data_IF_778775045278
#
_entry.id   IF_778775045278
#
_cell.length_a   1.000
_cell.length_b   1.000
_cell.length_c   1.000
_cell.angle_alpha   90.00
_cell.angle_beta   90.00
_cell.angle_gamma   90.00
#
_symmetry.space_group_name_H-M   'P 1'
#
loop_
_entity.id
_entity.type
_entity.pdbx_description
1 polymer ?
#
# COMPACT_ATOMS: atom_id res chain seq x y z
N UNK A 1 -16.43 -0.97 -5.57
CA UNK A 1 -15.74 -0.63 -4.37
C UNK A 1 -14.13 -1.03 -4.27
N UNK A 2 -13.95 -2.47 -4.40
CA UNK A 2 -12.55 -3.03 -4.18
C UNK A 2 -11.63 -2.87 -4.76
N UNK A 3 -11.80 -2.72 -6.38
CA UNK A 3 -11.11 -1.92 -7.43
C UNK A 3 -10.78 -0.52 -6.60
N UNK A 4 -11.01 0.46 -6.39
CA UNK A 4 -10.83 1.63 -5.93
C UNK A 4 -9.63 1.44 -4.27
N UNK A 5 -10.27 0.17 -3.83
CA UNK A 5 -9.06 -0.24 -2.71
C UNK A 5 -7.77 -0.77 -2.85
N UNK A 6 -7.59 -1.50 -4.17
CA UNK A 6 -6.82 -1.95 -4.38
C UNK A 6 -5.42 -0.80 -5.54
N UNK A 7 -6.35 0.02 -6.39
CA UNK A 7 -5.14 1.36 -6.76
C UNK A 7 -4.88 2.23 -5.37
N UNK A 8 -5.67 2.55 -4.33
CA UNK A 8 -4.95 3.09 -3.11
C UNK A 8 -3.92 2.89 -2.71
N UNK A 9 -4.01 1.20 -2.53
CA UNK A 9 -2.70 0.51 -2.16
C UNK A 9 -1.77 0.36 -2.73
N UNK A 10 -1.97 0.66 -4.00
CA UNK A 10 -0.62 0.47 -4.94
C UNK A 10 -0.12 1.58 -5.43
N UNK A 11 -1.19 2.75 -4.86
CA UNK A 11 -0.34 4.39 -4.47
C UNK A 11 0.13 4.44 -4.00
N UNK A 12 -0.31 4.22 -2.61
CA UNK A 12 0.56 4.27 -1.69
C UNK A 12 1.86 3.71 -1.36
N UNK A 13 1.81 2.29 -1.96
CA UNK A 13 3.18 1.71 -2.39
C UNK A 13 3.61 1.94 -2.72
N UNK A 14 3.64 2.54 -4.37
CA UNK A 14 4.66 3.35 -5.23
C UNK A 14 5.25 4.39 -4.75
N UNK A 15 4.23 5.14 -4.04
CA UNK A 15 5.09 6.47 -2.77
C UNK A 15 6.00 6.29 -1.97
N UNK A 16 5.49 5.10 -1.32
CA UNK A 16 6.50 4.75 -0.23
C UNK A 16 7.68 4.03 -0.74
N UNK A 17 7.58 3.56 -1.83
CA UNK A 17 9.12 3.23 -3.05
C UNK A 17 9.99 4.70 -3.53
N UNK A 18 9.01 5.66 -3.67
CA UNK A 18 10.16 6.66 -4.50
C UNK A 18 10.40 7.42 -3.18
N UNK A 19 9.88 7.25 -1.91
CA UNK A 19 10.56 8.32 -0.64
C UNK A 19 11.37 7.61 -0.46
N UNK A 20 11.08 5.85 -0.28
CA UNK A 20 12.74 5.14 0.08
C UNK A 20 13.76 5.35 -0.53
N UNK A 21 13.85 5.58 -2.21
CA UNK A 21 14.29 6.12 -2.84
C UNK A 21 14.82 7.62 -2.34
N UNK A 22 14.33 8.52 -1.87
CA UNK A 22 14.74 9.83 -1.30
C UNK A 22 15.03 10.01 0.00
N UNK A 23 15.61 8.23 0.20
CA UNK A 23 16.21 8.39 2.33
C UNK A 23 15.51 9.57 3.12
N UNK A 24 14.00 9.52 2.26
CA UNK A 24 13.02 9.64 3.54
C UNK A 24 12.98 9.16 4.82
N UNK A 25 12.98 9.42 6.29
CA UNK A 25 13.16 8.74 7.33
C UNK A 25 11.78 8.26 7.43
N UNK A 26 10.53 8.48 7.09
CA UNK A 26 8.73 7.64 7.45
C UNK A 26 8.69 6.86 6.09
N UNK A 27 9.63 6.79 4.96
CA UNK A 27 9.52 5.85 3.90
C UNK A 27 9.08 4.64 4.00
N UNK A 28 9.72 4.10 5.35
CA UNK A 28 9.03 2.69 5.79
C UNK A 28 7.59 2.10 6.42
N UNK A 29 7.24 3.61 7.25
CA UNK A 29 5.83 3.66 7.98
C UNK A 29 4.60 3.42 6.62
N UNK A 30 5.25 4.02 5.89
CA UNK A 30 4.58 4.25 4.34
C UNK A 30 4.35 3.30 3.79
N UNK A 31 5.39 2.44 3.65
CA UNK A 31 5.63 1.26 2.95
C UNK A 31 4.25 0.03 3.34
N UNK A 32 4.74 -0.01 5.18
CA UNK A 32 4.19 -1.30 5.60
C UNK A 32 2.59 -0.58 5.54
N UNK A 33 2.19 0.75 6.19
CA UNK A 33 0.69 1.40 5.69
C UNK A 33 0.38 0.66 3.94
N UNK A 34 1.25 1.07 3.18
CA UNK A 34 0.49 0.48 1.89
C UNK A 34 0.46 -0.96 1.64
N UNK A 35 0.99 -1.45 2.05
CA UNK A 35 1.18 -3.30 2.33
C UNK A 35 0.27 -4.08 3.04
N UNK A 36 -0.47 -3.17 4.10
CA UNK A 36 -1.50 -3.23 4.79
C UNK A 36 -2.66 -2.95 3.75
N UNK A 37 -2.86 -2.31 3.81
CA UNK A 37 -3.99 -1.91 2.80
C UNK A 37 -3.79 -2.79 1.14
N UNK A 38 -3.22 -3.50 0.99
CA UNK A 38 -2.87 -4.57 0.06
C UNK A 38 -3.38 -6.22 0.46
N UNK A 39 -3.25 -5.78 1.69
CA UNK A 39 -3.38 -7.09 2.70
C UNK A 39 -4.60 -7.27 2.70
N UNK A 40 -5.17 -6.46 3.55
CA UNK A 40 -6.77 -5.69 3.21
C UNK A 40 -7.83 -6.55 1.88
N UNK A 41 -7.58 -5.45 1.05
CA UNK A 41 -8.32 -6.29 0.02
C UNK A 41 -7.47 -7.62 -0.68
N UNK A 42 -6.50 -7.92 -0.21
CA UNK A 42 -6.13 -9.75 -0.43
C UNK A 42 -7.07 -10.89 0.32
N UNK A 43 -7.51 -10.63 1.47
CA UNK A 43 -8.14 -10.93 2.64
C UNK A 43 -9.74 -10.83 2.36
N UNK A 44 -9.60 -9.61 1.66
CA UNK A 44 -11.92 -9.45 1.49
C UNK A 44 -11.81 -10.31 0.07
N UNK A 45 -10.55 -10.53 -0.41
CA UNK A 45 -10.79 -11.32 -2.31
C UNK A 45 -10.94 -12.40 -1.84
N UNK A 46 -10.50 -13.15 -0.65
CA UNK A 46 -10.19 -14.31 -0.45
C UNK A 46 -11.72 -14.89 0.18
N UNK A 47 -12.71 -14.12 0.93
CA UNK A 47 -13.52 -14.02 1.25
C UNK A 47 -14.89 -13.77 0.72
N UNK A 48 -14.34 -13.78 -0.52
CA UNK A 48 -15.41 -12.91 -1.93
C UNK A 48 -14.93 -13.65 -3.14
#
# INVERSE_FOLDING_TARGET
MLNKLKYLGLSMTSFAVLFKLMSWQYAQYLLIAGLSFLGIYFMIRVFK
#
